data_IF_661937323410
#
_entry.id   IF_661937323410
#
_cell.length_a   1.000
_cell.length_b   1.000
_cell.length_c   1.000
_cell.angle_alpha   90.00
_cell.angle_beta   90.00
_cell.angle_gamma   90.00
#
_symmetry.space_group_name_H-M   'P 1'
#
loop_
_entity.id
_entity.type
_entity.pdbx_description
1 polymer ?
#
# COMPACT_ATOMS: atom_id res chain seq x y z
N UNK A 1 12.29 5.81 -8.91
CA UNK A 1 11.80 4.97 -8.20
C UNK A 1 12.29 3.57 -8.56
N UNK A 2 12.17 2.15 -8.19
CA UNK A 2 12.34 1.53 -8.49
C UNK A 2 11.33 0.40 -7.63
N UNK A 3 10.40 -0.76 -8.22
CA UNK A 3 9.83 -1.37 -7.42
C UNK A 3 9.76 -2.90 -8.35
N UNK A 4 9.86 -3.49 -7.56
CA UNK A 4 10.88 -4.90 -7.86
C UNK A 4 9.61 -6.08 -6.92
N UNK A 5 9.00 -7.21 -7.70
CA UNK A 5 8.41 -8.27 -7.04
C UNK A 5 8.93 -9.76 -7.86
N UNK A 6 8.08 -10.57 -7.35
CA UNK A 6 8.49 -12.06 -7.61
C UNK A 6 7.21 -12.89 -8.05
N UNK A 7 6.47 -12.02 -8.68
CA UNK A 7 5.17 -12.45 -9.25
C UNK A 7 5.26 -13.46 -10.38
N UNK A 8 4.25 -13.17 -11.13
CA UNK A 8 4.17 -14.17 -12.44
C UNK A 8 5.02 -13.98 -13.45
N UNK A 9 5.92 -12.41 -13.49
CA UNK A 9 5.79 -11.90 -14.79
C UNK A 9 5.02 -11.63 -15.70
N UNK A 10 5.45 -10.76 -16.55
CA UNK A 10 4.57 -10.49 -18.13
C UNK A 10 5.34 -11.08 -18.97
N UNK A 11 4.05 -11.60 -19.67
CA UNK A 11 4.83 -12.54 -21.23
C UNK A 11 4.95 -11.35 -22.08
N UNK A 12 6.02 -11.74 -22.57
CA UNK A 12 7.11 -10.93 -23.75
C UNK A 12 5.71 -10.19 -24.65
N UNK A 13 4.75 -10.68 -25.15
CA UNK A 13 3.88 -10.56 -26.22
C UNK A 13 2.99 -9.33 -25.73
N UNK A 14 2.53 -9.62 -23.96
CA UNK A 14 1.90 -8.60 -23.68
C UNK A 14 2.65 -7.35 -22.73
N UNK A 15 3.49 -7.16 -22.89
CA UNK A 15 4.93 -6.18 -22.15
C UNK A 15 4.06 -4.58 -23.06
N UNK A 16 3.78 -4.77 -24.36
CA UNK A 16 3.18 -3.32 -24.86
C UNK A 16 2.07 -3.06 -24.49
N UNK A 17 1.26 -4.19 -24.64
CA UNK A 17 -0.43 -4.04 -23.92
C UNK A 17 -0.59 -3.81 -22.86
N UNK A 18 0.68 -3.90 -21.87
CA UNK A 18 0.06 -3.49 -20.24
C UNK A 18 0.59 -1.71 -20.59
N UNK A 19 1.03 -1.60 -21.64
CA UNK A 19 0.96 0.38 -21.19
C UNK A 19 -0.22 0.89 -21.84
N UNK A 20 -1.11 0.08 -22.67
CA UNK A 20 -2.47 0.52 -23.29
C UNK A 20 -2.90 1.33 -22.67
N UNK A 21 -3.81 2.73 -22.60
CA UNK A 21 -4.91 2.91 -21.50
C UNK A 21 -6.25 1.55 -21.59
N UNK A 22 -6.90 1.69 -20.55
CA UNK A 22 -8.01 0.40 -20.49
C UNK A 22 -7.38 -0.82 -20.76
N UNK A 23 -5.96 -1.43 -20.75
CA UNK A 23 -5.55 -2.54 -20.78
C UNK A 23 -6.09 -3.55 -20.07
N UNK A 24 -6.75 -4.36 -19.29
CA UNK A 24 -6.26 -5.09 -17.98
C UNK A 24 -6.68 -6.49 -18.13
N UNK A 25 -6.24 -7.67 -17.41
CA UNK A 25 -6.39 -8.84 -17.71
C UNK A 25 -7.43 -9.57 -16.69
N UNK A 26 -7.96 -8.46 -15.85
CA UNK A 26 -8.27 -8.78 -14.86
C UNK A 26 -9.85 -8.36 -14.75
N UNK A 27 -10.28 -7.86 -15.32
CA UNK A 27 -11.68 -7.30 -15.95
C UNK A 27 -12.08 -7.78 -17.28
N UNK A 28 -13.26 -9.02 -17.37
CA UNK A 28 -14.00 -9.14 -18.77
C UNK A 28 -15.03 -8.88 -18.25
N UNK A 29 -15.54 -8.71 -17.77
CA UNK A 29 -17.00 -8.64 -17.29
C UNK A 29 -17.43 -7.74 -16.43
N UNK A 30 -19.07 -7.37 -16.15
CA UNK A 30 -19.55 -6.88 -15.38
C UNK A 30 -19.69 -6.85 -14.09
N UNK A 31 -19.61 -8.19 -13.70
CA UNK A 31 -19.76 -9.50 -12.53
C UNK A 31 -18.24 -9.52 -12.02
N UNK A 32 -17.29 -9.30 -12.49
CA UNK A 32 -16.25 -9.22 -11.99
C UNK A 32 -15.73 -8.04 -11.17
N UNK A 33 -16.15 -6.83 -11.64
CA UNK A 33 -16.54 -5.98 -10.40
C UNK A 33 -16.52 -6.18 -9.03
N UNK A 34 -17.52 -7.17 -8.89
CA UNK A 34 -18.27 -7.48 -7.37
C UNK A 34 -17.00 -8.27 -7.08
N UNK A 35 -16.19 -9.27 -7.28
CA UNK A 35 -15.40 -10.25 -6.90
C UNK A 35 -13.70 -9.65 -7.46
N UNK A 36 -14.02 -8.29 -7.54
CA UNK A 36 -12.14 -8.02 -7.82
C UNK A 36 -11.38 -8.35 -6.22
N UNK A 37 -10.46 -9.30 -6.34
CA UNK A 37 -9.67 -9.79 -5.67
C UNK A 37 -7.75 -9.15 -5.45
N UNK A 38 -7.85 -8.24 -6.57
CA UNK A 38 -6.86 -7.70 -6.65
C UNK A 38 -6.60 -5.76 -6.46
N UNK A 39 -5.49 -5.46 -6.17
CA UNK A 39 -5.59 -3.83 -5.95
C UNK A 39 -5.63 -3.05 -7.09
N UNK A 40 -5.28 -3.28 -8.53
CA UNK A 40 -5.46 -2.37 -9.60
C UNK A 40 -6.31 -3.32 -10.38
N UNK A 41 -7.36 -2.76 -11.03
CA UNK A 41 -8.12 -3.52 -12.16
C UNK A 41 -8.49 -2.41 -13.44
N UNK A 42 -7.82 -1.25 -13.28
CA UNK A 42 -8.56 -0.03 -14.75
C UNK A 42 -7.87 -0.05 -15.67
N UNK A 43 -6.15 -0.94 -15.36
CA UNK A 43 -5.31 -1.07 -16.75
C UNK A 43 -4.77 0.80 -16.87
N UNK A 44 -5.04 1.18 -16.21
CA UNK A 44 -4.90 2.84 -16.31
C UNK A 44 -3.27 3.52 -15.98
N UNK A 45 -2.58 2.65 -14.53
CA UNK A 45 -1.42 2.78 -13.83
C UNK A 45 -0.35 3.29 -14.86
N UNK A 46 -0.09 2.23 -15.79
CA UNK A 46 1.32 2.10 -16.23
C UNK A 46 1.42 3.36 -17.13
N UNK A 47 0.00 3.57 -18.42
CA UNK A 47 -0.20 3.89 -19.03
C UNK A 47 0.01 5.64 -18.30
N UNK A 48 -1.05 5.81 -17.58
CA UNK A 48 -0.70 7.14 -16.91
C UNK A 48 0.86 7.79 -16.65
N UNK A 49 1.89 6.36 -16.29
CA UNK A 49 3.43 6.76 -15.67
C UNK A 49 3.85 6.88 -16.46
N UNK A 50 3.73 6.20 -17.66
CA UNK A 50 4.75 6.34 -18.70
C UNK A 50 4.35 7.32 -19.85
N UNK A 51 3.45 8.02 -19.67
CA UNK A 51 3.15 9.40 -20.30
C UNK A 51 4.33 10.69 -19.82
N UNK A 52 4.64 10.57 -18.81
CA UNK A 52 4.93 11.77 -17.84
C UNK A 52 6.35 11.20 -17.20
N UNK A 53 6.59 10.19 -17.36
CA UNK A 53 8.18 9.48 -16.99
C UNK A 53 8.99 8.57 -17.91
N UNK A 54 9.75 8.36 -17.45
CA UNK A 54 10.91 7.48 -18.19
C UNK A 54 10.70 6.22 -17.45
N UNK A 55 10.67 5.07 -18.18
CA UNK A 55 9.82 4.19 -17.40
C UNK A 55 10.86 2.95 -17.77
N UNK A 56 11.55 2.03 -17.52
CA UNK A 56 12.01 0.71 -17.57
C UNK A 56 11.34 -0.52 -17.36
N UNK A 57 10.69 -1.46 -17.77
CA UNK A 57 10.42 -2.32 -17.35
C UNK A 57 10.85 -3.93 -17.58
N UNK A 58 11.67 -4.44 -16.46
CA UNK A 58 12.57 -5.53 -16.85
C UNK A 58 11.86 -6.64 -16.33
N UNK A 59 10.86 -7.77 -16.87
CA UNK A 59 10.07 -9.14 -16.68
C UNK A 59 10.37 -9.96 -17.29
N UNK A 60 9.84 -11.34 -16.63
CA UNK A 60 10.47 -12.84 -16.90
C UNK A 60 9.20 -13.68 -16.30
N UNK A 61 8.92 -14.43 -16.67
CA UNK A 61 7.88 -15.47 -16.75
C UNK A 61 8.54 -16.71 -16.17
N UNK A 62 8.35 -17.88 -15.95
CA UNK A 62 8.75 -18.81 -15.28
C UNK A 62 9.00 -19.89 -16.75
N UNK A 63 8.58 -19.52 -17.43
CA UNK A 63 8.14 -20.46 -18.66
C UNK A 63 9.14 -20.18 -19.58
N UNK A 64 9.88 -18.75 -19.82
CA UNK A 64 10.28 -18.08 -20.19
C UNK A 64 12.20 -18.32 -20.02
N UNK A 65 12.90 -18.71 -21.17
CA UNK A 65 14.20 -19.07 -21.26
C UNK A 65 15.41 -17.23 -21.08
N UNK A 66 15.01 -16.43 -21.41
CA UNK A 66 15.06 -14.57 -21.29
C UNK A 66 14.37 -13.87 -20.35
N UNK A 67 14.44 -12.85 -20.22
CA UNK A 67 13.51 -11.90 -19.61
C UNK A 67 13.21 -11.16 -21.09
N UNK A 68 12.61 -9.84 -20.80
CA UNK A 68 12.24 -8.87 -21.19
C UNK A 68 12.36 -7.71 -20.76
N UNK A 69 13.70 -7.11 -21.38
CA UNK A 69 13.48 -5.38 -20.99
C UNK A 69 12.91 -4.41 -22.03
N UNK A 70 12.02 -3.47 -21.58
CA UNK A 70 11.51 -2.66 -22.33
C UNK A 70 11.61 -1.02 -21.87
N UNK A 71 11.80 -0.20 -22.64
CA UNK A 71 11.82 1.30 -22.28
C UNK A 71 11.10 2.19 -22.78
N UNK A 72 9.76 2.68 -22.12
CA UNK A 72 9.56 3.66 -22.54
C UNK A 72 9.48 5.34 -22.39
N UNK A 73 9.28 6.35 -22.60
CA UNK A 73 9.47 7.51 -22.23
C UNK A 73 8.35 8.20 -23.07
N UNK A 74 7.57 9.20 -22.16
CA UNK A 74 6.60 9.99 -22.40
C UNK A 74 5.36 9.80 -23.51
N UNK A 75 5.46 8.22 -23.16
CA UNK A 75 4.42 7.39 -23.55
C UNK A 75 4.63 7.20 -25.57
N UNK A 76 6.52 6.83 -25.57
CA UNK A 76 6.61 7.10 -26.91
C UNK A 76 7.59 5.45 -26.48
N UNK A 77 7.86 4.17 -27.04
CA UNK A 77 8.52 3.06 -26.92
C UNK A 77 9.58 3.53 -27.33
N UNK A 78 10.77 2.92 -26.63
CA UNK A 78 12.10 3.73 -27.05
C UNK A 78 12.95 2.39 -27.62
N UNK A 79 12.62 0.84 -26.78
CA UNK A 79 13.44 -0.04 -26.81
C UNK A 79 12.17 -1.60 -26.37
N UNK A 80 13.05 -2.50 -26.87
CA UNK A 80 12.13 -3.73 -26.54
C UNK A 80 13.15 -4.91 -26.79
N UNK A 81 14.01 -5.02 -25.76
CA UNK A 81 14.94 -6.25 -26.03
C UNK A 81 15.46 -7.44 -25.14
N UNK A 82 15.70 -8.62 -25.27
CA UNK A 82 15.82 -9.99 -24.74
C UNK A 82 17.07 -9.02 -23.17
N UNK A 83 17.01 -9.54 -22.08
CA UNK A 83 17.80 -9.18 -20.74
C UNK A 83 17.91 -10.78 -20.16
N UNK A 84 18.66 -10.67 -19.31
CA UNK A 84 18.91 -11.55 -17.94
C UNK A 84 18.35 -11.16 -17.32
N UNK A 85 17.30 -11.91 -15.98
CA UNK A 85 16.53 -10.84 -15.35
C UNK A 85 15.59 -12.58 -14.34
N UNK A 86 15.70 -12.27 -13.05
CA UNK A 86 14.76 -13.36 -12.40
C UNK A 86 13.00 -13.24 -12.63
N UNK A 87 12.69 -14.41 -11.99
CA UNK A 87 11.21 -14.55 -12.34
C UNK A 87 10.44 -13.21 -11.69
N UNK A 88 9.62 -12.62 -12.19
CA UNK A 88 8.75 -11.61 -11.39
C UNK A 88 8.87 -10.11 -12.33
N UNK A 89 8.82 -9.04 -11.75
CA UNK A 89 8.83 -7.72 -12.54
C UNK A 89 9.57 -6.84 -11.53
N UNK A 90 10.41 -5.93 -12.14
CA UNK A 90 10.91 -4.74 -11.82
C UNK A 90 10.31 -3.54 -12.51
N UNK A 91 9.80 -2.37 -12.02
CA UNK A 91 9.95 -0.89 -12.65
C UNK A 91 10.88 -0.20 -11.85
N UNK A 92 11.27 0.76 -13.29
CA UNK A 92 12.30 1.61 -12.93
C UNK A 92 11.65 3.11 -13.65
N UNK A 93 11.45 3.84 -12.86
CA UNK A 93 10.62 5.07 -13.13
C UNK A 93 11.46 6.25 -12.75
N UNK A 94 12.22 6.93 -13.66
CA UNK A 94 12.93 8.08 -13.74
C UNK A 94 12.29 9.21 -14.24
N UNK A 95 12.76 10.89 -14.14
CA UNK A 95 12.45 11.69 -14.24
C UNK A 95 11.07 12.08 -14.71
N UNK A 96 10.29 11.81 -13.58
CA UNK A 96 8.99 11.83 -13.10
C UNK A 96 8.55 13.56 -13.41
N UNK A 97 7.69 13.42 -14.78
CA UNK A 97 7.22 15.39 -14.90
C UNK A 97 8.16 15.92 -15.96
N UNK A 98 8.94 15.30 -16.35
CA UNK A 98 10.49 15.67 -17.05
C UNK A 98 9.32 16.85 -18.36
N UNK A 99 8.28 15.74 -18.87
CA UNK A 99 7.71 16.34 -20.12
C UNK A 99 5.89 17.74 -19.54
N UNK A 100 6.11 17.14 -18.26
CA UNK A 100 5.09 18.31 -17.74
C UNK A 100 4.82 18.96 -16.88
N UNK A 101 6.01 20.27 -17.02
CA UNK A 101 6.52 20.71 -16.11
C UNK A 101 5.60 21.36 -15.11
N UNK A 102 4.30 22.01 -15.76
CA UNK A 102 3.19 23.03 -14.51
C UNK A 102 2.74 21.60 -13.66
N UNK A 103 2.55 20.48 -13.94
CA UNK A 103 2.89 19.40 -13.18
C UNK A 103 3.89 19.22 -11.55
N UNK A 104 5.05 18.90 -12.65
CA UNK A 104 6.70 18.77 -11.50
C UNK A 104 6.37 20.30 -10.54
N UNK A 105 6.41 21.23 -11.02
CA UNK A 105 5.97 22.23 -9.28
C UNK A 105 4.73 21.94 -7.98
N UNK A 106 3.79 20.99 -8.78
CA UNK A 106 3.28 20.44 -7.72
C UNK A 106 3.98 19.91 -6.51
N UNK A 107 5.55 18.72 -6.88
CA UNK A 107 6.10 17.83 -5.94
C UNK A 107 6.31 18.65 -4.96
N UNK A 108 6.50 17.70 -3.71
CA UNK A 108 6.85 18.39 -2.47
C UNK A 108 7.95 18.27 -2.66
N UNK A 109 8.57 18.53 -1.41
CA UNK A 109 9.73 18.14 -1.08
C UNK A 109 10.22 16.33 -1.18
N UNK A 110 11.75 16.13 -1.27
CA UNK A 110 11.54 14.60 -1.34
C UNK A 110 11.55 13.81 -0.23
N UNK A 111 11.52 14.55 0.88
CA UNK A 111 10.84 14.08 2.27
C UNK A 111 9.64 13.67 2.66
N UNK A 112 8.85 14.57 1.94
CA UNK A 112 7.02 14.63 2.12
C UNK A 112 6.76 13.60 0.91
N UNK A 113 7.16 13.31 -0.46
CA UNK A 113 6.82 12.37 -1.02
C UNK A 113 7.11 11.42 -0.26
N UNK A 114 8.94 11.03 0.12
CA UNK A 114 8.65 9.55 0.52
C UNK A 114 8.01 9.11 1.93
N UNK A 115 7.69 10.10 2.33
CA UNK A 115 6.44 9.99 3.56
C UNK A 115 4.89 9.50 3.33
N UNK A 116 4.49 10.18 2.36
CA UNK A 116 3.55 9.58 1.69
C UNK A 116 3.46 8.26 0.86
N UNK A 117 4.78 8.07 0.32
CA UNK A 117 4.91 6.76 -0.25
C UNK A 117 5.11 5.82 1.05
N UNK A 118 5.89 6.02 2.33
CA UNK A 118 6.06 5.49 3.50
C UNK A 118 4.15 4.80 3.75
N UNK A 119 3.58 5.98 3.83
CA UNK A 119 2.43 5.87 4.61
C UNK A 119 1.39 4.53 3.70
N UNK A 120 1.76 4.39 2.61
CA UNK A 120 0.89 3.65 1.29
C UNK A 120 1.69 2.30 1.56
N UNK A 121 2.48 2.73 1.63
CA UNK A 121 3.20 1.38 1.91
C UNK A 121 2.82 0.19 3.45
N UNK A 122 2.69 1.34 4.26
CA UNK A 122 2.12 1.24 6.10
C UNK A 122 0.93 -0.05 5.06
N UNK A 123 0.25 0.56 4.76
CA UNK A 123 -1.62 0.00 4.19
C UNK A 123 -1.49 -0.65 3.44
N UNK A 124 -0.66 -1.28 2.92
CA UNK A 124 -0.47 -2.35 1.93
C UNK A 124 0.32 -3.29 2.92
N UNK A 125 1.29 -3.17 3.75
CA UNK A 125 1.83 -4.07 4.37
C UNK A 125 0.87 -4.88 5.40
N UNK A 126 -0.14 -3.96 5.85
CA UNK A 126 -1.60 -4.50 6.95
C UNK A 126 -2.22 -4.77 6.37
N UNK A 127 -2.77 -4.66 4.85
CA UNK A 127 -3.55 -5.35 4.37
C UNK A 127 -3.36 -6.69 3.31
N UNK A 128 -2.00 -6.74 3.30
CA UNK A 128 -1.44 -7.99 2.64
C UNK A 128 -0.24 -8.44 3.53
N UNK A 129 -0.75 -9.18 4.87
CA UNK A 129 0.29 -9.90 5.86
C UNK A 129 0.98 -10.57 5.53
N UNK A 130 0.42 -11.64 4.09
CA UNK A 130 1.21 -12.76 3.56
C UNK A 130 2.37 -12.27 2.67
N UNK A 131 2.59 -10.69 2.02
CA UNK A 131 3.32 -10.33 1.22
C UNK A 131 4.81 -10.11 2.09
N UNK A 132 5.94 -10.27 1.91
CA UNK A 132 7.22 -9.24 2.23
C UNK A 132 6.90 -8.10 1.65
N UNK A 133 6.81 -7.01 2.60
CA UNK A 133 7.05 -5.90 1.65
C UNK A 133 8.62 -5.38 2.46
N UNK A 134 8.95 -4.57 1.66
CA UNK A 134 10.58 -3.88 1.68
C UNK A 134 10.03 -2.12 1.02
N UNK A 135 10.47 -1.29 1.82
CA UNK A 135 10.57 0.08 1.64
C UNK A 135 11.93 0.65 1.89
N UNK A 136 13.04 0.85 1.04
CA UNK A 136 14.08 1.73 1.14
C UNK A 136 14.10 2.74 0.90
N UNK A 137 14.19 3.63 1.66
CA UNK A 137 14.86 5.38 0.90
C UNK A 137 16.12 5.97 1.50
N UNK A 138 16.86 6.64 0.28
CA UNK A 138 18.12 6.90 0.50
C UNK A 138 19.24 5.32 0.90
N UNK A 139 18.69 4.78 0.74
CA UNK A 139 19.51 3.67 0.86
C UNK A 139 19.27 2.81 2.47
N UNK A 140 18.11 3.17 2.87
CA UNK A 140 17.98 3.16 4.58
C UNK A 140 16.43 2.51 4.66
N UNK A 141 16.20 0.85 4.69
CA UNK A 141 15.00 0.04 5.46
C UNK A 141 14.36 1.07 5.95
N UNK A 142 13.18 1.39 5.84
CA UNK A 142 12.21 2.32 6.97
C UNK A 142 10.78 1.16 6.97
N UNK A 143 11.09 0.35 6.25
CA UNK A 143 10.27 -0.96 6.11
C UNK A 143 10.67 -1.83 5.83
N UNK A 144 9.85 -3.21 6.70
CA UNK A 144 10.68 -4.20 6.58
C UNK A 144 9.25 -5.31 7.11
N UNK A 145 8.48 -6.17 6.56
CA UNK A 145 7.51 -7.63 6.88
C UNK A 145 7.87 -8.61 6.78
N UNK A 146 7.68 -9.54 7.14
CA UNK A 146 8.48 -11.15 7.23
C UNK A 146 7.06 -11.85 5.80
N UNK A 147 6.00 -11.68 5.84
CA UNK A 147 4.70 -11.66 4.58
C UNK A 147 4.48 -13.75 5.27
N UNK A 148 4.91 -13.74 6.63
CA UNK A 148 4.18 -14.79 7.57
C UNK A 148 2.98 -14.95 7.38
N UNK A 149 1.95 -14.27 7.04
CA UNK A 149 0.65 -14.42 7.19
C UNK A 149 0.08 -13.50 8.58
N UNK A 150 0.83 -13.08 9.48
CA UNK A 150 0.83 -12.67 10.66
C UNK A 150 0.20 -11.45 10.60
N UNK A 151 -0.85 -10.72 10.79
CA UNK A 151 -0.93 -9.35 10.62
C UNK A 151 -0.39 -8.51 11.94
N UNK A 152 -0.33 -9.39 13.18
CA UNK A 152 0.13 -8.97 14.70
C UNK A 152 1.62 -8.73 14.07
N UNK A 153 2.16 -9.44 13.84
CA UNK A 153 3.38 -9.51 13.08
C UNK A 153 3.95 -8.00 12.28
N UNK A 154 2.87 -8.28 11.45
CA UNK A 154 3.05 -6.84 10.74
C UNK A 154 2.83 -5.42 11.73
N UNK A 155 1.91 -5.26 12.62
CA UNK A 155 2.03 -4.17 13.18
C UNK A 155 2.63 -4.21 14.32
N UNK A 156 3.46 -5.63 14.60
CA UNK A 156 4.76 -5.07 15.55
C UNK A 156 5.76 -4.30 14.82
N UNK A 157 6.14 -4.85 13.83
CA UNK A 157 7.36 -4.26 12.84
C UNK A 157 6.92 -2.82 12.26
N UNK A 158 5.68 -2.32 12.11
CA UNK A 158 5.15 -0.90 11.85
C UNK A 158 5.29 -0.13 13.21
N UNK A 159 4.59 -0.20 14.16
CA UNK A 159 4.15 0.49 15.45
C UNK A 159 4.67 0.02 16.62
N UNK A 160 6.10 -1.06 16.58
CA UNK A 160 6.90 -1.19 17.88
C UNK A 160 6.08 -2.05 18.66
N UNK A 161 6.60 -2.28 20.10
CA UNK A 161 6.58 -3.50 20.84
C UNK A 161 5.56 -2.84 21.83
N UNK A 162 5.62 -1.59 22.34
CA UNK A 162 4.29 -1.24 22.75
C UNK A 162 3.01 -0.98 22.43
N UNK A 163 3.10 -0.44 21.41
CA UNK A 163 1.59 -0.79 20.54
C UNK A 163 1.01 -2.10 21.01
N UNK A 164 1.41 -3.02 19.61
CA UNK A 164 1.27 -4.27 19.76
C UNK A 164 0.87 -5.70 20.87
N UNK A 165 1.82 -5.28 22.15
CA UNK A 165 1.54 -5.84 23.46
C UNK A 165 0.52 -5.55 24.19
N UNK A 166 -0.39 -4.11 23.63
CA UNK A 166 -1.18 -3.48 24.04
C UNK A 166 -2.86 -3.70 22.73
N UNK A 167 -2.54 -4.69 22.26
CA UNK A 167 -3.93 -4.96 21.24
C UNK A 167 -4.62 -5.92 21.69
N UNK A 168 -5.76 -5.81 21.45
CA UNK A 168 -7.08 -7.02 21.91
C UNK A 168 -7.29 -7.39 19.95
N UNK A 169 -7.17 -8.80 20.02
CA UNK A 169 -7.87 -9.27 19.10
C UNK A 169 -9.50 -9.30 18.94
N UNK A 170 -10.14 -8.32 18.00
CA UNK A 170 -11.67 -8.58 17.47
C UNK A 170 -11.67 -9.45 16.25
N UNK A 171 -12.96 -10.12 16.68
CA UNK A 171 -13.45 -11.36 15.76
C UNK A 171 -14.87 -10.86 15.37
N UNK A 172 -15.66 -11.08 14.67
CA UNK A 172 -17.10 -10.94 14.78
C UNK A 172 -17.28 -11.27 12.89
N UNK A 173 -18.00 -12.91 13.28
CA UNK A 173 -18.85 -13.44 11.78
C UNK A 173 -20.42 -13.46 12.28
N UNK A 174 -21.52 -12.97 11.59
CA UNK A 174 -22.59 -13.24 11.01
C UNK A 174 -23.14 -12.80 9.91
N UNK A 175 -24.29 -13.37 9.86
CA UNK A 175 -24.64 -12.72 8.50
C UNK A 175 -24.05 -11.95 7.45
N UNK A 176 -22.74 -12.95 7.19
CA UNK A 176 -22.13 -12.83 5.68
C UNK A 176 -21.09 -11.66 5.47
N UNK A 177 -21.23 -11.22 6.77
CA UNK A 177 -20.17 -10.00 7.29
C UNK A 177 -19.09 -10.78 8.57
N UNK A 178 -18.01 -10.97 8.30
CA UNK A 178 -16.90 -11.39 8.96
C UNK A 178 -15.85 -9.82 9.05
N UNK A 179 -15.59 -9.59 10.17
CA UNK A 179 -14.92 -8.59 10.38
C UNK A 179 -13.82 -9.01 11.63
N UNK A 180 -12.53 -8.64 11.25
CA UNK A 180 -11.51 -9.32 11.83
C UNK A 180 -10.33 -8.44 12.21
N UNK A 181 -9.52 -8.70 12.91
CA UNK A 181 -8.41 -7.11 13.09
C UNK A 181 -7.73 -7.22 14.54
N UNK A 182 -7.01 -5.67 15.39
CA UNK A 182 -6.78 -5.55 16.63
C UNK A 182 -7.42 -4.13 17.06
N UNK A 183 -7.84 -4.14 18.09
CA UNK A 183 -8.36 -3.04 18.78
C UNK A 183 -7.06 -2.92 19.97
N UNK A 184 -7.03 -1.03 19.87
CA UNK A 184 -5.90 -1.05 20.67
C UNK A 184 -6.85 -0.92 22.22
N UNK A 185 -6.00 -1.27 23.25
CA UNK A 185 -6.50 -0.79 24.52
C UNK A 185 -6.60 0.98 24.76
N UNK A 186 -7.11 1.41 25.77
CA UNK A 186 -7.30 2.28 26.21
C UNK A 186 -6.41 2.94 26.64
N UNK A 187 -5.08 2.83 27.12
CA UNK A 187 -3.92 3.43 27.34
C UNK A 187 -3.06 3.46 26.03
N UNK A 188 -3.16 3.18 25.09
CA UNK A 188 -2.48 3.36 24.09
C UNK A 188 -3.58 4.41 23.16
N UNK A 189 -4.55 4.84 23.57
CA UNK A 189 -5.25 6.00 22.90
C UNK A 189 -4.26 7.71 22.45
N UNK A 190 -4.81 8.44 21.53
CA UNK A 190 -4.17 8.82 20.90
C UNK A 190 -5.52 10.15 20.40
N UNK A 191 -5.08 11.17 20.67
CA UNK A 191 -5.87 12.64 19.87
C UNK A 191 -5.39 12.33 18.70
N UNK A 192 -5.06 12.03 17.72
CA UNK A 192 -5.40 11.53 16.31
C UNK A 192 -5.61 10.25 16.00
N UNK A 193 -6.37 9.81 14.64
CA UNK A 193 -6.61 8.92 13.93
C UNK A 193 -5.60 8.27 13.20
N UNK A 194 -4.09 8.64 13.58
CA UNK A 194 -3.22 8.05 12.37
C UNK A 194 -3.12 6.58 12.00
N UNK A 195 -3.49 5.84 13.50
CA UNK A 195 -3.40 4.44 14.03
C UNK A 195 -4.68 3.36 13.42
N UNK A 196 -5.43 4.39 12.99
CA UNK A 196 -7.36 3.76 12.21
C UNK A 196 -6.84 3.28 11.43
N UNK A 197 -6.71 1.89 10.77
CA UNK A 197 -6.86 1.53 9.28
C UNK A 197 -7.68 0.61 9.43
N UNK A 198 -8.53 0.62 8.47
CA UNK A 198 -9.90 -0.27 8.17
C UNK A 198 -9.56 -0.69 6.73
N UNK A 199 -9.91 -1.90 6.56
CA UNK A 199 -9.91 -2.47 5.45
C UNK A 199 -11.43 -2.95 4.58
N UNK A 200 -12.09 -3.32 3.26
CA UNK A 200 -12.26 -4.03 2.99
C UNK A 200 -12.51 -4.54 2.48
N UNK A 201 -12.11 -5.94 1.78
CA UNK A 201 -11.67 -6.93 1.37
C UNK A 201 -10.36 -6.83 0.61
N UNK A 202 -9.51 -6.17 1.65
CA UNK A 202 -8.24 -6.21 1.50
C UNK A 202 -7.95 -4.87 0.91
N UNK A 203 -9.23 -3.62 0.77
CA UNK A 203 -8.64 -2.82 0.50
C UNK A 203 -8.77 -1.54 1.43
N UNK A 204 -7.98 -0.60 1.29
CA UNK A 204 -7.58 0.45 2.97
C UNK A 204 -9.12 1.37 2.31
N UNK A 205 -9.78 1.68 3.22
CA UNK A 205 -11.43 2.81 3.17
C UNK A 205 -10.91 3.91 4.36
N UNK A 206 -11.57 4.55 3.73
CA UNK A 206 -11.55 5.72 5.31
C UNK A 206 -13.34 6.11 4.90
N UNK A 207 -13.54 5.40 6.20
CA UNK A 207 -15.05 5.28 6.31
C UNK A 207 -15.80 6.08 7.13
N UNK A 208 -16.46 7.39 7.44
CA UNK A 208 -16.92 8.13 8.74
C UNK A 208 -17.87 7.51 9.65
N UNK A 209 -18.46 5.93 8.81
CA UNK A 209 -19.79 5.48 9.30
C UNK A 209 -18.74 4.74 10.79
N UNK A 210 -18.21 3.61 9.95
CA UNK A 210 -16.83 2.87 10.41
C UNK A 210 -15.86 3.41 11.74
N UNK A 211 -15.58 4.80 11.52
CA UNK A 211 -14.76 5.68 12.24
C UNK A 211 -15.44 5.91 13.70
N UNK A 212 -16.87 6.40 13.15
CA UNK A 212 -17.99 6.96 14.76
C UNK A 212 -18.46 5.34 15.56
N UNK A 213 -18.35 4.38 14.73
CA UNK A 213 -18.99 3.36 15.40
C UNK A 213 -17.75 2.80 16.10
N UNK A 214 -16.48 2.58 15.82
CA UNK A 214 -15.45 2.74 16.70
C UNK A 214 -15.19 3.52 17.64
N UNK A 215 -15.38 4.59 17.69
CA UNK A 215 -15.09 5.64 18.77
C UNK A 215 -16.00 5.83 19.51
N UNK A 216 -17.57 5.75 19.42
CA UNK A 216 -18.49 5.60 19.90
C UNK A 216 -18.16 4.09 21.09
N UNK A 217 -17.80 3.08 20.58
CA UNK A 217 -17.87 1.98 21.39
C UNK A 217 -16.45 2.45 22.64
N UNK A 218 -15.40 3.36 22.45
CA UNK A 218 -14.84 3.57 23.13
C UNK A 218 -15.30 4.83 24.13
N UNK A 219 -16.01 5.55 23.62
CA UNK A 219 -16.50 7.10 24.50
C UNK A 219 -16.60 6.63 26.00
N UNK A 220 -17.31 5.25 26.25
CA UNK A 220 -17.24 4.79 27.75
C UNK A 220 -16.50 4.40 28.26
N UNK A 221 -15.71 4.10 27.62
CA UNK A 221 -13.96 3.62 28.24
C UNK A 221 -13.16 4.82 28.47
N UNK A 222 -13.31 5.69 27.72
CA UNK A 222 -12.41 6.73 27.90
C UNK A 222 -12.77 8.18 29.71
N UNK A 223 -14.35 8.19 29.10
CA UNK A 223 -14.87 8.56 30.30
C UNK A 223 -14.58 8.54 31.80
N UNK A 224 -14.45 6.92 31.55
CA UNK A 224 -13.41 6.33 32.90
C UNK A 224 -12.71 6.73 33.28
N UNK A 225 -11.41 7.18 32.56
CA UNK A 225 -10.01 7.42 32.33
C UNK A 225 -9.84 8.94 32.65
N UNK A 226 -11.01 9.73 31.90
CA UNK A 226 -10.55 10.99 32.59
C UNK A 226 -10.66 11.80 33.23
N UNK A 227 -11.61 11.20 34.31
CA UNK A 227 -12.52 11.78 35.39
C UNK A 227 -11.46 11.87 36.82
N UNK A 228 -9.98 11.95 36.62
CA UNK A 228 -9.05 12.61 37.06
C UNK A 228 -9.12 13.35 37.33
N UNK A 229 -10.09 14.53 38.17
CA UNK A 229 -9.10 15.99 37.89
C UNK A 229 -8.12 15.95 38.63
N UNK A 230 -6.55 16.66 37.88
CA UNK A 230 -5.74 17.14 38.88
C UNK A 230 -5.73 18.14 39.35
N UNK A 231 -6.03 18.02 40.81
CA UNK A 231 -6.74 18.75 41.70
C UNK A 231 -5.10 19.73 41.78
N UNK A 232 -4.94 20.36 41.19
CA UNK A 232 -3.61 21.77 41.52
C UNK A 232 -4.28 22.37 42.83
N UNK A 233 -3.52 21.41 43.74
CA UNK A 233 -3.55 22.79 45.20
C UNK A 233 -2.65 23.29 45.15
N UNK A 234 -3.15 24.55 45.02
CA UNK A 234 -2.34 26.21 45.10
C UNK A 234 -2.48 26.02 46.85
N UNK A 235 -1.38 25.69 47.29
CA UNK A 235 -1.05 26.20 48.68
C UNK A 235 -0.46 27.79 48.74
N UNK A 236 -1.21 28.45 49.29
CA UNK A 236 -0.99 30.15 49.44
C UNK A 236 0.03 29.81 50.53
#
# INVERSE_FOLDING_TARGET
MRITDNGCGIERDDVRSAFLRHSTSKIRSVDDLVHIGSLGFRGEALSSISAVAQVELITKTRDQTFGTLYRIAGGKEEDLEDTGAPDGTTFIIRQLFYNTPARRKFLKTPMTEASHVGDLMTRLALSHPHISFQFINNGQSKLHTSGNGKLKDVIYHIYGRDITANLLKAEYDAKGLKVTGFLGKPIISRGNRNFENYYVNGRYVKSKIVTKAVEDSYHTLSLIHISEPTRRSYIS
#
